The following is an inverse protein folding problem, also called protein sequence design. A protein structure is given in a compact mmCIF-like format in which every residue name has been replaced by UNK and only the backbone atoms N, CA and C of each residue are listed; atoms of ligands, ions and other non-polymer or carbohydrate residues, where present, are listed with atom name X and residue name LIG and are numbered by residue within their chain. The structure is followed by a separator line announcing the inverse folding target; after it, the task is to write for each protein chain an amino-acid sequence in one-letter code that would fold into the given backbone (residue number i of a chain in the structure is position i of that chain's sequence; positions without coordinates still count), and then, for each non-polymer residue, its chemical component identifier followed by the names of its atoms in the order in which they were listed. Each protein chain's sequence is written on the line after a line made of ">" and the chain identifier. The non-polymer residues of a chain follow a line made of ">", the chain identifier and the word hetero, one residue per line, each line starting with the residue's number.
data_IF_504085557319
#
_entry.id   IF_504085557319
#
_cell.length_a   1.000
_cell.length_b   1.000
_cell.length_c   1.000
_cell.angle_alpha   90.00
_cell.angle_beta   90.00
_cell.angle_gamma   90.00
#
_symmetry.space_group_name_H-M   'P 1'
#
loop_
_entity.id
_entity.type
_entity.pdbx_description
1 polymer ?
#
# COMPACT_ATOMS: atom_id res chain seq x y z
N UNK A 1 13.90 25.50 11.87
CA UNK A 1 13.85 24.10 12.68
C UNK A 1 13.89 25.77 14.24
N UNK A 2 12.98 25.03 15.08
CA UNK A 2 12.69 25.23 16.31
C UNK A 2 13.04 24.35 17.47
N UNK A 3 13.97 24.39 18.24
CA UNK A 3 14.33 23.53 18.84
C UNK A 3 13.22 23.67 20.64
N UNK A 4 13.22 22.49 21.07
CA UNK A 4 12.51 22.42 22.45
C UNK A 4 13.53 23.13 23.60
N UNK A 5 15.01 22.16 23.18
CA UNK A 5 15.85 23.27 24.18
C UNK A 5 17.12 24.07 23.61
N UNK A 6 17.40 24.78 24.03
CA UNK A 6 18.16 26.04 23.07
C UNK A 6 19.56 25.44 23.21
N UNK A 7 20.24 25.44 22.23
CA UNK A 7 21.59 25.59 22.40
C UNK A 7 22.81 26.18 21.87
N UNK A 8 24.10 25.90 22.20
CA UNK A 8 25.06 26.51 21.66
C UNK A 8 26.06 25.86 20.55
N UNK A 9 27.00 26.75 19.68
CA UNK A 9 27.35 26.11 18.58
C UNK A 9 28.52 25.04 19.02
N UNK A 10 28.63 24.04 19.97
CA UNK A 10 29.36 23.14 20.59
C UNK A 10 28.42 22.73 21.02
N UNK A 11 27.12 22.34 20.48
CA UNK A 11 25.82 21.54 20.61
C UNK A 11 25.59 21.57 22.12
N UNK A 12 25.76 22.12 23.12
CA UNK A 12 25.56 22.09 24.76
C UNK A 12 24.30 22.66 24.79
N UNK A 13 23.49 22.04 25.65
CA UNK A 13 22.04 22.12 26.24
C UNK A 13 21.82 23.48 26.93
N UNK A 14 21.25 24.59 26.83
CA UNK A 14 21.03 25.69 27.67
C UNK A 14 19.64 25.70 27.75
N UNK A 15 18.83 26.87 27.89
CA UNK A 15 17.31 26.87 28.61
C UNK A 15 16.49 26.47 27.37
N UNK A 16 15.17 25.92 28.13
CA UNK A 16 13.98 25.43 26.92
C UNK A 16 13.90 26.82 26.38
N UNK A 17 13.57 26.29 24.88
CA UNK A 17 12.60 27.62 24.27
C UNK A 17 11.24 27.75 24.42
N UNK A 18 10.44 28.47 23.82
CA UNK A 18 9.59 28.86 23.85
C UNK A 18 8.79 28.42 23.03
N UNK A 19 8.24 26.60 23.16
CA UNK A 19 7.73 26.04 22.41
C UNK A 19 7.04 25.22 23.71
N UNK A 20 5.36 25.00 23.84
CA UNK A 20 4.92 23.60 24.21
C UNK A 20 3.80 23.12 24.27
N UNK A 21 3.85 22.12 24.57
CA UNK A 21 2.10 20.74 24.21
C UNK A 21 1.56 21.85 25.15
N UNK A 22 0.14 22.07 24.30
CA UNK A 22 -0.59 22.43 24.91
C UNK A 22 -1.88 21.44 25.17
N UNK A 23 -2.00 20.38 24.29
CA UNK A 23 -2.74 19.20 24.33
C UNK A 23 -2.21 18.26 24.03
N UNK A 24 -2.82 17.07 24.24
CA UNK A 24 -2.78 15.59 23.57
C UNK A 24 -3.80 15.51 23.17
N UNK A 25 -4.30 14.88 21.95
CA UNK A 25 -5.34 14.29 20.93
C UNK A 25 -5.67 12.58 21.85
N UNK A 26 -6.71 12.43 22.32
CA UNK A 26 -7.78 11.29 22.28
C UNK A 26 -8.09 10.87 21.07
N UNK A 27 -7.28 9.58 20.83
CA UNK A 27 -7.46 8.97 19.00
C UNK A 27 -8.37 7.75 19.32
N UNK A 28 -8.65 7.34 18.38
CA UNK A 28 -9.38 5.82 18.00
C UNK A 28 -7.99 4.59 18.10
N UNK A 29 -6.55 4.91 17.97
CA UNK A 29 -5.50 3.80 18.02
C UNK A 29 -4.15 4.70 18.14
N UNK A 30 -3.43 3.79 17.93
CA UNK A 30 -2.07 4.65 18.27
C UNK A 30 -1.82 5.50 19.55
N UNK A 31 -2.65 4.96 20.81
CA UNK A 31 -2.38 5.18 22.26
C UNK A 31 -0.85 6.11 22.73
N UNK A 32 0.00 4.83 22.13
CA UNK A 32 1.25 5.25 23.08
C UNK A 32 2.06 6.37 21.96
N UNK A 33 1.34 6.64 20.53
CA UNK A 33 2.07 8.36 20.37
C UNK A 33 1.40 9.49 20.87
N UNK A 34 2.23 10.24 21.31
CA UNK A 34 1.37 11.45 21.37
C UNK A 34 1.34 12.25 20.31
N UNK A 35 -0.17 12.89 19.91
CA UNK A 35 -0.15 14.03 19.38
C UNK A 35 -0.81 14.92 19.96
N UNK A 36 -0.19 16.23 19.49
CA UNK A 36 0.16 17.20 20.07
C UNK A 36 -0.60 18.39 19.42
N UNK A 37 -0.98 19.35 20.02
CA UNK A 37 -1.36 21.05 19.58
C UNK A 37 0.01 21.52 19.91
N UNK A 38 0.78 22.16 19.65
CA UNK A 38 1.96 23.02 19.84
C UNK A 38 1.88 24.48 19.79
N UNK A 39 1.99 24.89 20.67
CA UNK A 39 1.62 26.37 20.77
C UNK A 39 3.21 26.94 20.79
N UNK A 40 3.90 27.78 19.56
CA UNK A 40 5.11 28.19 20.01
C UNK A 40 4.89 30.40 20.25
N UNK A 41 6.06 30.28 21.17
CA UNK A 41 5.88 31.66 21.05
C UNK A 41 5.11 32.43 22.43
N UNK A 42 4.69 31.74 23.12
CA UNK A 42 3.46 32.05 24.04
C UNK A 42 3.74 33.02 25.28
N UNK A 43 5.47 33.41 25.33
CA UNK A 43 5.85 34.29 26.08
C UNK A 43 6.56 35.39 25.35
N UNK A 44 6.74 35.28 23.97
CA UNK A 44 7.22 35.80 22.94
C UNK A 44 8.98 35.79 23.34
N UNK A 45 9.31 34.31 23.30
CA UNK A 45 10.62 33.89 22.82
C UNK A 45 10.88 32.86 22.31
N UNK A 46 10.23 32.71 21.47
CA UNK A 46 10.50 31.49 20.95
C UNK A 46 10.98 31.83 19.58
N UNK A 47 12.38 31.23 19.32
CA UNK A 47 13.79 31.04 18.35
C UNK A 47 13.34 30.10 17.33
N UNK A 48 13.63 30.56 16.53
CA UNK A 48 13.63 29.84 15.46
C UNK A 48 14.27 30.03 14.05
N UNK A 49 15.28 28.97 13.53
CA UNK A 49 16.30 29.34 12.87
C UNK A 49 15.48 28.74 11.34
N UNK A 50 15.66 29.64 10.03
CA UNK A 50 15.30 29.47 8.85
C UNK A 50 16.33 28.39 8.35
N UNK A 51 15.52 27.31 7.90
CA UNK A 51 15.98 25.98 6.92
C UNK A 51 15.93 26.80 5.74
N UNK A 52 17.85 26.15 4.48
CA UNK A 52 17.77 26.91 3.76
C UNK A 52 17.48 28.20 3.53
N UNK A 53 16.89 28.68 2.66
CA UNK A 53 16.84 30.32 1.82
C UNK A 53 15.34 30.75 2.54
N UNK A 54 15.36 32.03 2.22
CA UNK A 54 13.85 32.50 2.41
C UNK A 54 12.74 32.20 1.17
N UNK A 55 11.85 31.75 1.94
CA UNK A 55 10.23 31.33 1.06
C UNK A 55 10.72 29.73 0.27
N UNK A 56 11.70 29.25 0.70
CA UNK A 56 11.70 27.90 0.20
C UNK A 56 11.06 26.77 1.54
N UNK A 57 10.20 27.13 2.46
CA UNK A 57 9.93 26.52 3.19
C UNK A 57 8.66 24.89 2.57
N UNK A 58 7.57 25.49 1.62
CA UNK A 58 7.15 24.57 1.01
C UNK A 58 7.72 23.51 0.55
N UNK A 59 8.99 23.47 -0.71
CA UNK A 59 10.02 22.26 -1.54
C UNK A 59 11.01 21.72 -0.29
N UNK A 60 11.25 22.39 0.74
CA UNK A 60 12.10 21.82 2.11
C UNK A 60 11.02 20.61 2.77
N UNK A 61 9.87 21.08 2.97
CA UNK A 61 8.74 20.07 3.38
C UNK A 61 8.17 19.05 2.27
N UNK A 62 8.17 19.01 1.42
CA UNK A 62 7.95 17.74 0.86
C UNK A 62 9.32 17.17 0.53
N UNK A 63 10.33 17.90 0.44
CA UNK A 63 11.76 16.39 0.63
C UNK A 63 11.21 15.43 1.98
N UNK A 64 11.23 15.96 2.87
CA UNK A 64 10.33 15.33 3.89
C UNK A 64 9.69 14.05 4.17
N UNK A 65 8.44 14.58 3.07
CA UNK A 65 7.11 14.25 2.74
C UNK A 65 7.19 12.75 2.04
N UNK A 66 8.60 12.78 0.93
CA UNK A 66 8.45 11.27 0.53
C UNK A 66 8.80 10.71 1.75
N UNK A 67 9.71 10.76 2.15
CA UNK A 67 10.10 9.34 2.96
C UNK A 67 9.02 9.66 3.94
N UNK A 68 8.23 9.92 4.51
CA UNK A 68 7.24 10.01 5.67
C UNK A 68 6.30 8.99 4.72
N UNK A 69 5.79 9.09 3.84
CA UNK A 69 4.45 9.07 3.35
C UNK A 69 4.83 7.55 2.73
N UNK A 70 6.27 6.92 2.41
CA UNK A 70 7.02 5.76 2.12
C UNK A 70 7.03 4.99 3.34
N UNK A 71 7.25 5.65 4.69
CA UNK A 71 7.36 5.18 5.75
C UNK A 71 5.62 4.81 6.74
N UNK A 72 5.01 5.39 6.13
CA UNK A 72 3.59 5.10 6.44
C UNK A 72 2.61 3.98 5.56
N UNK A 73 3.43 3.85 4.07
CA UNK A 73 3.05 2.20 3.69
C UNK A 73 3.76 1.31 4.27
N UNK A 74 5.12 1.49 4.65
CA UNK A 74 5.57 0.29 5.43
C UNK A 74 5.23 -0.09 6.58
N UNK A 75 4.31 1.14 7.52
CA UNK A 75 4.17 0.89 8.70
C UNK A 75 2.36 -0.32 8.56
N UNK A 76 1.49 0.40 7.28
CA UNK A 76 0.35 -0.84 6.77
C UNK A 76 0.73 -2.29 6.34
N UNK A 77 2.01 -2.15 5.42
CA UNK A 77 2.76 -3.59 5.20
C UNK A 77 3.06 -4.33 6.35
N UNK A 78 3.35 -3.98 7.42
CA UNK A 78 4.19 -4.52 8.68
C UNK A 78 2.67 -5.08 9.48
N UNK A 79 1.51 -4.23 9.64
CA UNK A 79 0.60 -4.37 10.38
C UNK A 79 -0.30 -5.48 9.41
N UNK A 80 -0.82 -5.30 8.63
CA UNK A 80 -0.89 -6.61 7.70
C UNK A 80 -0.58 -7.55 7.72
N UNK A 81 0.93 -7.84 7.75
CA UNK A 81 1.92 -9.00 8.05
C UNK A 81 1.16 -9.61 9.28
N UNK A 82 1.21 -8.74 10.58
CA UNK A 82 1.36 -9.17 11.79
C UNK A 82 -0.38 -9.98 12.45
N UNK A 83 -1.25 -8.87 11.53
CA UNK A 83 -1.98 -9.49 11.61
C UNK A 83 -2.88 -10.84 10.43
N UNK A 84 -2.34 -10.87 9.83
CA UNK A 84 -2.17 -12.27 8.79
C UNK A 84 -1.75 -13.33 9.51
N UNK A 85 -0.23 -13.45 10.29
CA UNK A 85 0.67 -14.39 11.34
C UNK A 85 -0.65 -14.51 12.32
N UNK A 86 -1.41 -13.83 13.10
CA UNK A 86 -2.20 -13.64 14.21
C UNK A 86 -3.20 -14.67 13.54
N UNK A 87 -4.13 -14.17 12.60
CA UNK A 87 -5.05 -15.17 12.08
C UNK A 87 -4.63 -16.70 11.43
N UNK A 88 -3.55 -16.58 10.58
CA UNK A 88 -3.38 -17.98 10.43
C UNK A 88 -2.64 -18.98 12.08
N UNK A 89 -2.33 -18.44 12.78
CA UNK A 89 -2.26 -19.10 13.99
C UNK A 89 -3.06 -19.67 14.88
N UNK A 90 -4.18 -18.50 15.00
CA UNK A 90 -5.65 -18.61 15.53
C UNK A 90 -6.10 -19.87 14.78
N UNK A 91 -6.24 -19.91 13.22
CA UNK A 91 -7.19 -20.61 12.52
C UNK A 91 -6.71 -22.15 12.45
N UNK A 92 -5.53 -22.13 12.84
CA UNK A 92 -4.37 -23.47 12.97
C UNK A 92 -5.06 -24.37 14.12
N UNK A 93 -5.56 -23.50 14.94
CA UNK A 93 -5.94 -24.01 16.52
C UNK A 93 -7.27 -24.10 16.42
N UNK A 94 -7.96 -23.37 16.42
CA UNK A 94 -10.05 -23.42 16.68
C UNK A 94 -10.26 -24.37 15.79
N UNK A 95 -11.40 -25.26 16.48
CA UNK A 95 -11.52 -26.45 16.15
C UNK A 95 -13.24 -26.00 16.25
N UNK A 96 -13.70 -25.75 14.93
CA UNK A 96 -15.48 -25.38 14.57
C UNK A 96 -16.10 -25.97 13.55
N UNK A 97 -17.40 -26.70 13.83
CA UNK A 97 -17.44 -27.32 12.22
C UNK A 97 -17.15 -28.59 11.77
N UNK A 98 -17.65 -29.41 10.82
CA UNK A 98 -17.38 -30.74 10.29
C UNK A 98 -16.84 -30.06 8.75
N UNK A 99 -15.59 -30.86 8.20
CA UNK A 99 -15.10 -30.68 7.23
C UNK A 99 -16.28 -30.33 5.82
N UNK A 100 -15.97 -29.92 4.71
CA UNK A 100 -17.23 -29.46 4.10
C UNK A 100 -17.53 -30.65 3.07
N UNK A 101 -16.52 -31.61 2.54
CA UNK A 101 -16.70 -32.90 1.87
C UNK A 101 -17.44 -33.84 2.43
N UNK A 102 -16.95 -33.76 3.86
CA UNK A 102 -17.86 -34.81 4.88
C UNK A 102 -19.51 -34.36 4.84
N UNK A 103 -19.79 -33.24 5.16
CA UNK A 103 -21.07 -32.74 4.81
C UNK A 103 -21.17 -33.35 3.60
N UNK A 104 -21.14 -32.65 2.07
CA UNK A 104 -21.45 -33.20 1.20
C UNK A 104 -21.44 -34.41 1.38
N UNK A 105 -20.55 -35.43 1.67
CA UNK A 105 -21.17 -36.63 1.27
C UNK A 105 -21.85 -37.46 2.39
N UNK A 106 -22.73 -36.78 3.70
CA UNK A 106 -23.61 -37.03 4.28
C UNK A 106 -22.76 -38.01 5.51
N UNK A 107 -21.58 -38.03 5.94
CA UNK A 107 -20.65 -38.99 6.67
C UNK A 107 -21.46 -38.72 7.98
N UNK A 108 -21.67 -39.69 8.55
CA UNK A 108 -22.38 -39.77 9.59
C UNK A 108 -20.99 -39.34 10.78
N UNK A 109 -21.39 -39.07 11.91
CA UNK A 109 -20.19 -38.52 13.18
C UNK A 109 -18.68 -38.05 12.49
N UNK A 110 -18.85 -37.48 11.21
CA UNK A 110 -17.49 -36.40 11.02
C UNK A 110 -17.30 -35.83 12.41
N UNK A 111 -15.59 -35.84 12.63
CA UNK A 111 -14.98 -34.80 14.24
C UNK A 111 -15.01 -33.46 13.38
N UNK A 112 -14.90 -32.16 14.35
CA UNK A 112 -14.89 -31.37 13.82
C UNK A 112 -13.32 -31.03 13.16
N UNK A 113 -13.26 -29.89 12.74
CA UNK A 113 -12.39 -29.45 12.16
C UNK A 113 -11.18 -28.38 12.04
N UNK A 114 -10.28 -27.94 12.36
CA UNK A 114 -9.59 -26.51 12.61
C UNK A 114 -9.90 -25.67 11.82
N UNK A 115 -10.55 -25.00 11.65
CA UNK A 115 -11.03 -23.79 10.98
C UNK A 115 -10.26 -23.75 9.99
N UNK A 116 -8.99 -23.50 9.42
CA UNK A 116 -8.14 -23.32 8.11
C UNK A 116 -8.70 -24.80 7.33
N UNK A 117 -9.12 -25.65 7.44
CA UNK A 117 -9.86 -26.29 6.59
C UNK A 117 -10.83 -26.05 5.65
N UNK A 118 -11.61 -25.11 6.11
CA UNK A 118 -12.60 -24.54 5.94
C UNK A 118 -12.34 -23.58 4.44
N UNK A 119 -13.39 -23.30 3.21
CA UNK A 119 -12.76 -22.50 2.03
C UNK A 119 -12.73 -21.52 2.21
N UNK A 120 -13.87 -21.39 2.95
CA UNK A 120 -13.66 -19.25 3.22
C UNK A 120 -12.78 -18.88 3.97
N UNK A 121 -11.91 -19.69 5.30
CA UNK A 121 -11.00 -19.34 6.07
C UNK A 121 -9.57 -19.42 5.33
N UNK A 122 -9.76 -20.52 4.73
CA UNK A 122 -8.54 -20.87 3.26
C UNK A 122 -8.09 -19.69 2.60
N UNK A 123 -9.53 -18.97 1.58
CA UNK A 123 -9.74 -18.26 0.60
C UNK A 123 -9.29 -16.36 1.32
N UNK A 124 -9.55 -16.25 3.09
CA UNK A 124 -9.30 -15.34 3.41
C UNK A 124 -7.97 -14.94 4.07
N UNK A 125 -7.35 -16.19 4.74
CA UNK A 125 -5.99 -16.50 5.03
C UNK A 125 -4.66 -16.21 3.68
N UNK A 126 -5.47 -16.90 2.55
CA UNK A 126 -4.41 -16.78 1.22
C UNK A 126 -4.63 -15.56 0.56
N UNK A 127 -5.71 -14.27 0.52
CA UNK A 127 -6.03 -13.18 0.57
C UNK A 127 -5.23 -12.61 1.31
N UNK A 128 -5.03 -12.17 2.35
CA UNK A 128 -4.27 -11.81 3.56
C UNK A 128 -2.92 -11.81 3.12
N UNK A 129 -2.13 -13.31 2.86
CA UNK A 129 -1.06 -13.41 2.67
C UNK A 129 -0.39 -12.48 1.50
N UNK A 130 -1.37 -13.05 0.64
CA UNK A 130 -1.20 -12.62 -0.44
C UNK A 130 -0.58 -11.03 -0.88
N UNK A 131 -1.72 -10.39 0.00
CA UNK A 131 -2.02 -8.84 0.68
C UNK A 131 -0.32 -8.39 0.77
N UNK A 132 -0.51 -9.21 2.35
CA UNK A 132 0.88 -8.55 3.11
C UNK A 132 1.87 -9.04 2.25
N UNK A 133 2.48 -9.88 1.70
CA UNK A 133 3.57 -10.12 0.52
C UNK A 133 3.47 -8.83 -0.55
N UNK A 134 2.74 -8.70 -1.02
CA UNK A 134 2.58 -7.60 -1.72
C UNK A 134 3.16 -6.47 -1.63
N UNK A 135 2.14 -6.10 -0.28
CA UNK A 135 2.75 -4.75 0.13
C UNK A 135 3.79 -4.64 0.60
N UNK A 136 4.50 -5.83 1.62
CA UNK A 136 5.80 -5.73 1.50
C UNK A 136 7.06 -5.60 0.16
N UNK A 137 6.21 -6.32 -0.74
CA UNK A 137 7.15 -5.88 -1.86
C UNK A 137 7.28 -4.73 -2.56
N UNK A 138 6.19 -4.39 -2.59
CA UNK A 138 6.24 -3.08 -3.11
C UNK A 138 6.45 -1.97 -1.94
N UNK A 139 6.30 -1.58 -0.89
CA UNK A 139 7.57 -0.77 -0.30
C UNK A 139 8.66 -0.80 0.05
N UNK A 140 9.34 -2.33 -0.09
CA UNK A 140 10.79 -2.96 -0.56
C UNK A 140 11.32 -1.84 -2.15
N UNK A 141 10.34 -2.08 -2.73
CA UNK A 141 11.26 -2.22 -3.85
C UNK A 141 10.96 -0.29 -4.30
N UNK A 142 10.21 0.05 -3.96
CA UNK A 142 10.09 1.71 -3.63
C UNK A 142 11.71 1.70 -2.59
N UNK A 143 11.90 1.71 -1.54
CA UNK A 143 13.10 1.90 -1.00
C UNK A 143 14.39 1.62 -1.91
N UNK A 144 14.56 -0.04 -2.43
CA UNK A 144 15.25 -0.18 -3.17
C UNK A 144 15.55 1.20 -4.56
N UNK A 145 14.86 1.66 -5.00
CA UNK A 145 14.57 2.87 -6.02
C UNK A 145 15.10 4.29 -5.00
N UNK A 146 14.59 4.33 -3.98
CA UNK A 146 15.61 5.54 -3.13
C UNK A 146 16.87 4.67 -3.16
N UNK A 147 17.05 4.03 -2.40
CA UNK A 147 18.59 3.70 -2.50
C UNK A 147 19.44 3.63 -3.80
N UNK A 148 18.78 3.25 -4.80
CA UNK A 148 19.29 3.47 -6.42
C UNK A 148 19.62 5.03 -6.38
N UNK A 149 18.66 5.88 -6.10
CA UNK A 149 18.60 7.33 -6.62
C UNK A 149 20.02 7.79 -5.97
N UNK A 150 19.93 7.39 -4.76
CA UNK A 150 21.22 7.93 -3.90
C UNK A 150 22.15 7.42 -3.83
N UNK A 151 22.64 6.09 -4.70
CA UNK A 151 24.01 5.98 -5.01
C UNK A 151 24.08 6.46 -6.25
N UNK A 152 23.46 7.17 -7.72
CA UNK A 152 23.40 7.85 -8.75
C UNK A 152 23.76 9.01 -8.32
N UNK A 153 22.92 9.56 -7.06
CA UNK A 153 23.54 10.89 -6.90
C UNK A 153 25.34 10.97 -6.27
N UNK A 154 25.49 10.00 -5.42
CA UNK A 154 26.86 9.59 -4.82
C UNK A 154 27.85 9.56 -6.13
N UNK A 155 27.67 8.90 -7.08
CA UNK A 155 28.33 8.64 -8.14
C UNK A 155 28.51 9.95 -9.72
N UNK A 156 27.57 10.91 -8.83
CA UNK A 156 27.52 12.04 -9.73
C UNK A 156 26.49 11.37 -11.23
N UNK A 157 25.85 10.46 -11.18
CA UNK A 157 25.10 10.33 -12.39
C UNK A 157 23.96 10.76 -12.56
N UNK A 158 23.44 12.03 -13.20
CA UNK A 158 22.81 12.92 -13.13
C UNK A 158 21.35 12.04 -13.75
N UNK A 159 21.74 11.46 -14.81
CA UNK A 159 20.83 10.26 -15.42
C UNK A 159 20.32 9.62 -14.93
N UNK A 160 20.92 8.37 -14.40
CA UNK A 160 20.53 7.72 -13.23
C UNK A 160 19.34 8.52 -12.13
N UNK A 161 20.16 8.85 -11.81
CA UNK A 161 19.14 9.92 -10.88
C UNK A 161 18.05 10.02 -10.63
N UNK A 162 17.84 10.65 -11.85
CA UNK A 162 16.86 11.29 -12.68
C UNK A 162 15.71 9.77 -12.97
N UNK A 163 16.46 8.91 -13.38
CA UNK A 163 15.61 7.94 -13.73
C UNK A 163 14.73 7.07 -12.76
N UNK A 164 15.68 6.93 -11.57
CA UNK A 164 14.97 6.35 -10.37
C UNK A 164 13.90 7.74 -9.55
N UNK A 165 14.38 8.79 -9.43
CA UNK A 165 13.57 9.58 -9.06
C UNK A 165 12.63 9.86 -9.60
N UNK A 166 12.07 9.42 -10.57
CA UNK A 166 10.89 10.00 -11.55
C UNK A 166 10.13 8.63 -11.55
N UNK A 167 10.59 7.11 -10.89
CA UNK A 167 9.87 5.99 -10.86
C UNK A 167 9.53 6.49 -9.31
N UNK A 168 10.31 6.69 -7.61
CA UNK A 168 10.03 7.20 -6.70
C UNK A 168 8.86 8.21 -6.63
N UNK A 169 9.20 9.38 -7.78
CA UNK A 169 7.54 10.39 -7.94
C UNK A 169 6.24 9.45 -8.01
N UNK A 170 6.75 8.24 -9.03
CA UNK A 170 5.00 7.80 -9.24
C UNK A 170 5.00 6.53 -8.15
N UNK A 171 5.50 6.17 -7.66
CA UNK A 171 5.20 4.83 -6.37
C UNK A 171 4.81 5.34 -5.02
N UNK A 172 5.57 6.56 -5.24
CA UNK A 172 4.95 7.38 -3.68
C UNK A 172 3.93 7.39 -3.31
N UNK A 173 3.00 8.13 -3.81
CA UNK A 173 1.68 8.01 -3.84
C UNK A 173 0.87 6.90 -3.37
N UNK A 174 1.50 5.41 -4.20
CA UNK A 174 0.51 4.50 -4.60
C UNK A 174 1.42 3.62 -3.28
N UNK A 175 2.56 3.48 -3.21
CA UNK A 175 2.70 3.21 -1.56
C UNK A 175 2.48 3.42 -0.38
N UNK A 176 1.68 4.93 -0.51
CA UNK A 176 1.35 5.45 0.28
C UNK A 176 -0.33 4.87 0.69
N UNK A 177 -0.96 5.19 0.00
CA UNK A 177 -2.37 5.12 -0.37
C UNK A 177 -3.09 3.85 -0.04
N UNK A 178 -2.13 2.85 -1.63
CA UNK A 178 -2.54 1.99 -2.15
C UNK A 178 -2.12 0.74 -0.64
N UNK A 179 -1.10 0.79 -0.20
CA UNK A 179 -0.47 -0.32 1.10
C UNK A 179 -1.70 0.09 2.21
N UNK A 180 -1.76 1.26 2.33
CA UNK A 180 -2.78 1.78 3.50
C UNK A 180 -4.59 1.41 3.35
N UNK A 181 -4.93 1.48 2.67
CA UNK A 181 -6.18 0.63 2.23
C UNK A 181 -5.94 -0.50 2.57
N UNK A 182 -5.04 -1.46 1.56
CA UNK A 182 -5.14 -3.05 0.80
C UNK A 182 -4.96 -3.42 2.83
N UNK A 183 -3.79 -3.08 3.40
CA UNK A 183 -3.63 -3.39 4.58
C UNK A 183 -4.61 -3.73 5.78
N UNK A 184 -5.52 -1.94 5.57
CA UNK A 184 -6.94 -2.20 6.43
C UNK A 184 -7.91 -3.66 5.99
N UNK A 185 -7.82 -3.95 4.86
CA UNK A 185 -9.07 -5.09 4.17
C UNK A 185 -8.09 -6.34 5.02
N UNK A 186 -6.28 -6.66 4.84
CA UNK A 186 -6.10 -7.46 5.53
C UNK A 186 -6.32 -7.56 6.29
N UNK A 187 -6.24 -6.54 7.43
CA UNK A 187 -6.19 -6.50 9.20
C UNK A 187 -8.28 -6.93 9.06
N UNK A 188 -8.63 -6.28 8.44
CA UNK A 188 -10.43 -7.03 8.56
C UNK A 188 -10.70 -8.27 8.46
N UNK A 189 -9.83 -8.62 7.56
CA UNK A 189 -10.10 -10.55 7.44
C UNK A 189 -9.34 -11.05 8.56
N UNK A 190 -8.53 -10.38 9.31
CA UNK A 190 -7.83 -11.02 10.32
C UNK A 190 -9.15 -10.95 11.30
N UNK A 191 -9.55 -10.00 11.85
CA UNK A 191 -10.66 -9.85 12.88
C UNK A 191 -11.48 -11.02 12.22
N UNK A 192 -12.00 -10.52 11.59
CA UNK A 192 -13.33 -11.21 10.49
C UNK A 192 -12.40 -13.30 10.65
N UNK A 193 -11.47 -13.77 10.44
CA UNK A 193 -11.16 -14.94 10.91
C UNK A 193 -10.98 -15.49 12.72
N UNK A 194 -11.15 -15.02 13.35
CA UNK A 194 -11.07 -14.71 14.64
C UNK A 194 -12.75 -14.95 15.23
N UNK A 195 -13.71 -14.72 14.23
CA UNK A 195 -15.14 -14.47 14.41
C UNK A 195 -15.48 -13.47 15.49
N UNK A 196 -16.12 -13.55 17.09
CA UNK A 196 -16.39 -12.64 17.66
C UNK A 196 -15.50 -12.40 18.53
N UNK A 197 -14.53 -13.39 19.17
CA UNK A 197 -13.33 -13.01 19.52
C UNK A 197 -12.32 -11.99 18.53
N UNK A 198 -12.74 -11.57 17.61
CA UNK A 198 -12.05 -10.46 16.84
C UNK A 198 -12.60 -9.10 17.20
N UNK A 199 -13.65 -9.21 17.93
CA UNK A 199 -13.82 -7.72 18.17
C UNK A 199 -13.39 -7.92 19.93
N UNK A 200 -12.72 -8.53 19.99
CA UNK A 200 -12.70 -8.39 21.91
C UNK A 200 -11.26 -7.80 22.02
N UNK A 201 -10.70 -7.09 23.08
CA UNK A 201 -9.64 -6.40 23.29
C UNK A 201 -8.45 -7.17 23.41
N UNK A 202 -8.82 -8.91 24.07
CA UNK A 202 -7.41 -9.55 24.56
C UNK A 202 -6.73 -10.25 23.44
N UNK A 203 -7.32 -9.62 21.93
CA UNK A 203 -6.60 -10.40 20.81
C UNK A 203 -6.32 -9.29 20.42
N UNK A 204 -4.99 -9.25 19.75
CA UNK A 204 -4.40 -7.91 18.63
C UNK A 204 -4.54 -7.51 17.78
N UNK A 205 -5.66 -8.20 16.88
CA UNK A 205 -6.46 -8.08 15.61
C UNK A 205 -7.45 -6.60 15.96
N UNK A 206 -8.10 -6.31 16.67
CA UNK A 206 -8.72 -5.09 16.74
C UNK A 206 -7.97 -3.93 17.16
N UNK A 207 -7.05 -4.27 17.96
CA UNK A 207 -5.74 -3.08 17.61
C UNK A 207 -5.22 -2.55 16.95
N UNK A 208 -4.64 -3.33 16.13
CA UNK A 208 -3.98 -3.30 14.67
C UNK A 208 -5.18 -2.56 13.15
N UNK A 209 -6.68 -2.74 13.53
CA UNK A 209 -7.52 -2.34 13.12
C UNK A 209 -7.82 -0.87 13.17
N UNK A 210 -7.70 -0.42 14.31
CA UNK A 210 -7.77 0.64 15.04
C UNK A 210 -6.22 1.46 14.88
N UNK A 211 -5.27 0.89 14.84
CA UNK A 211 -3.69 1.61 14.45
C UNK A 211 -3.66 1.76 12.79
N UNK A 212 -4.36 0.91 12.21
CA UNK A 212 -3.99 1.36 10.66
C UNK A 212 -4.38 2.55 10.30
N UNK A 213 -6.05 2.35 11.02
CA UNK A 213 -7.11 3.44 10.00
C UNK A 213 -5.95 5.02 10.13
N UNK A 214 -5.39 5.27 11.12
CA UNK A 214 -4.46 6.51 10.87
C UNK A 214 -4.02 6.87 9.33
N UNK A 215 -2.92 5.78 9.14
CA UNK A 215 -2.22 5.58 7.68
C UNK A 215 -3.19 5.82 6.98
N UNK A 216 -4.27 5.73 6.83
CA UNK A 216 -5.16 6.09 5.32
C UNK A 216 -5.37 7.66 5.05
N UNK A 217 -5.01 8.56 6.73
CA UNK A 217 -5.25 9.69 6.88
C UNK A 217 -3.81 10.77 7.02
N UNK A 218 -3.28 10.58 7.99
CA UNK A 218 -2.36 11.38 7.89
C UNK A 218 -1.42 11.51 7.18
N UNK A 219 -0.60 12.12 6.75
CA UNK A 219 1.04 12.37 5.69
C UNK A 219 -0.16 12.45 4.31
N UNK A 220 -0.67 12.96 3.74
CA UNK A 220 -2.03 13.23 2.99
C UNK A 220 -3.19 11.87 2.83
N UNK A 221 -4.18 12.59 2.97
CA UNK A 221 -5.26 11.42 2.88
C UNK A 221 -5.12 10.50 1.33
N UNK A 222 -5.62 9.40 1.13
CA UNK A 222 -5.07 8.30 0.35
C UNK A 222 -6.18 9.18 -0.80
N UNK A 223 -7.17 10.13 -0.75
CA UNK A 223 -7.96 10.70 -1.71
C UNK A 223 -6.56 12.19 -2.29
N UNK A 224 -6.03 12.46 -1.74
CA UNK A 224 -4.84 13.77 -1.63
C UNK A 224 -3.96 12.67 -2.60
N UNK A 225 -3.15 11.76 -2.15
CA UNK A 225 -2.33 10.72 -2.82
C UNK A 225 -2.93 10.78 -4.04
N UNK A 226 -4.15 10.05 -3.84
CA UNK A 226 -4.60 9.62 -6.08
C UNK A 226 -5.18 11.04 -6.54
N UNK A 227 -5.21 12.02 -6.25
CA UNK A 227 -5.16 13.39 -7.24
C UNK A 227 -3.69 14.02 -7.38
N UNK A 228 -2.65 13.41 -6.42
CA UNK A 228 -1.42 14.10 -6.51
C UNK A 228 -1.06 13.04 -8.04
N UNK A 229 -0.94 11.52 -7.40
CA UNK A 229 -0.70 10.58 -8.56
C UNK A 229 -1.72 11.32 -9.80
N UNK A 230 -2.70 11.17 -10.31
CA UNK A 230 -3.29 11.25 -11.54
C UNK A 230 -2.93 12.92 -11.86
N UNK A 231 -3.30 13.86 -11.39
CA UNK A 231 -3.12 15.51 -11.35
C UNK A 231 -1.56 16.28 -12.04
N UNK A 232 -0.75 15.18 -11.21
CA UNK A 232 0.64 15.67 -10.64
C UNK A 232 1.54 14.30 -11.81
N UNK A 233 1.59 13.61 -10.92
CA UNK A 233 2.68 12.54 -11.11
C UNK A 233 2.71 11.78 -12.58
N UNK A 234 1.80 11.61 -12.91
CA UNK A 234 1.81 10.26 -14.09
C UNK A 234 1.83 11.63 -15.65
N UNK A 235 1.89 13.17 -15.55
CA UNK A 235 2.21 13.86 -16.48
C UNK A 235 3.67 14.42 -16.25
N UNK A 236 4.65 14.51 -15.31
CA UNK A 236 5.26 14.89 -14.93
C UNK A 236 6.48 14.41 -16.51
N UNK A 237 7.16 15.32 -16.73
CA UNK A 237 8.42 15.01 -17.62
C UNK A 237 7.58 14.18 -18.94
N UNK A 238 6.37 14.47 -19.56
CA UNK A 238 5.47 14.25 -20.59
C UNK A 238 5.04 12.76 -20.53
N UNK A 239 5.18 12.52 -19.35
CA UNK A 239 4.78 10.95 -18.60
C UNK A 239 6.17 9.84 -18.62
N UNK A 240 7.39 10.48 -19.28
CA UNK A 240 8.57 9.66 -19.37
C UNK A 240 8.52 8.77 -18.18
N UNK A 241 8.40 9.38 -16.60
CA UNK A 241 8.37 8.67 -15.37
C UNK A 241 7.84 7.16 -15.42
N UNK A 242 6.50 7.61 -16.01
CA UNK A 242 5.40 6.14 -15.73
C UNK A 242 5.59 5.34 -16.58
N UNK A 243 6.07 5.52 -17.90
CA UNK A 243 6.41 4.96 -18.79
C UNK A 243 7.87 4.20 -18.10
N UNK A 244 8.79 4.58 -17.89
CA UNK A 244 9.66 4.13 -16.73
C UNK A 244 9.88 2.87 -16.01
N UNK A 245 8.47 3.38 -15.68
CA UNK A 245 8.42 2.07 -14.54
C UNK A 245 7.41 0.76 -15.49
N UNK A 246 6.75 1.37 -15.93
CA UNK A 246 5.72 -0.42 -17.23
C UNK A 246 7.03 -0.58 -17.65
N UNK A 247 8.01 0.25 -18.23
CA UNK A 247 9.65 -0.67 -18.61
C UNK A 247 10.14 -1.89 -18.19
N UNK A 248 10.42 -1.32 -16.71
CA UNK A 248 10.54 -2.01 -16.01
C UNK A 248 10.00 -3.67 -15.33
N UNK A 249 9.14 -3.46 -15.72
CA UNK A 249 7.91 -4.52 -15.67
C UNK A 249 8.27 -5.55 -16.41
N UNK A 250 8.74 -5.11 -17.48
CA UNK A 250 8.64 -6.18 -18.76
C UNK A 250 9.49 -7.64 -18.84
N UNK A 251 11.04 -7.50 -18.72
CA UNK A 251 11.78 -8.13 -18.22
C UNK A 251 11.37 -9.76 -17.38
N UNK A 252 10.39 -8.97 -15.92
CA UNK A 252 9.70 -10.63 -15.18
C UNK A 252 8.73 -10.80 -16.18
N UNK A 253 7.71 -10.64 -16.66
CA UNK A 253 6.76 -10.89 -17.80
C UNK A 253 7.48 -11.41 -18.97
N UNK A 254 8.63 -11.10 -19.87
CA UNK A 254 8.49 -11.92 -20.41
C UNK A 254 9.52 -13.31 -20.10
N UNK A 255 10.04 -13.26 -18.90
CA UNK A 255 10.48 -14.33 -17.82
C UNK A 255 9.37 -15.09 -17.96
N UNK A 256 8.18 -14.54 -17.14
CA UNK A 256 6.89 -15.57 -16.35
C UNK A 256 6.50 -16.26 -18.27
N UNK A 257 6.75 -15.29 -19.14
CA UNK A 257 5.78 -16.19 -20.14
C UNK A 257 6.48 -17.29 -20.60
N UNK A 258 7.52 -17.67 -20.37
CA UNK A 258 8.61 -19.00 -20.75
C UNK A 258 8.39 -19.97 -20.01
N UNK A 259 8.00 -19.63 -18.80
CA UNK A 259 7.29 -20.62 -17.72
C UNK A 259 5.76 -21.36 -17.75
N UNK A 260 5.62 -22.52 -18.26
CA UNK A 260 4.07 -23.24 -18.29
C UNK A 260 4.02 -23.03 -17.01
N UNK A 261 3.95 -22.68 -15.78
CA UNK A 261 3.21 -22.47 -14.69
C UNK A 261 3.14 -21.23 -14.16
N UNK A 262 3.57 -20.27 -15.29
CA UNK A 262 2.88 -18.80 -14.82
C UNK A 262 2.72 -17.77 -16.12
N UNK A 263 2.66 -18.42 -17.23
CA UNK A 263 2.47 -17.61 -18.73
C UNK A 263 0.93 -17.34 -18.52
N UNK A 264 -0.17 -18.05 -17.86
CA UNK A 264 -1.32 -17.61 -18.06
C UNK A 264 -1.34 -16.27 -17.03
N UNK A 265 -0.74 -16.23 -16.07
CA UNK A 265 -0.52 -15.43 -15.08
C UNK A 265 -0.21 -14.18 -15.55
N UNK A 266 1.07 -14.14 -16.21
CA UNK A 266 2.21 -13.04 -17.06
C UNK A 266 1.37 -12.51 -17.89
N UNK A 267 0.33 -13.44 -18.89
CA UNK A 267 -0.52 -12.85 -19.73
C UNK A 267 -1.88 -11.19 -18.48
N UNK A 268 -2.49 -12.22 -17.51
CA UNK A 268 -3.22 -11.33 -16.80
C UNK A 268 -2.36 -9.54 -16.38
N UNK A 269 -1.36 -9.54 -16.06
CA UNK A 269 -0.66 -8.77 -15.63
C UNK A 269 -0.35 -7.78 -16.48
N UNK A 270 0.11 -8.44 -17.86
CA UNK A 270 0.94 -7.71 -18.91
C UNK A 270 -0.51 -7.16 -19.42
N UNK A 271 -2.10 -7.07 -19.16
CA UNK A 271 -2.69 -6.72 -19.71
C UNK A 271 -3.50 -5.70 -18.61
N UNK A 272 -3.41 -6.10 -17.12
CA UNK A 272 -3.49 -5.25 -16.47
C UNK A 272 -2.74 -3.55 -16.31
N UNK A 273 -1.08 -3.94 -16.37
CA UNK A 273 -0.27 -2.82 -16.99
C UNK A 273 -0.60 -2.02 -17.80
N UNK A 274 -1.00 -2.72 -18.92
CA UNK A 274 -1.12 -1.95 -20.34
C UNK A 274 -2.96 -1.23 -20.39
N UNK A 275 -3.64 -1.87 -19.41
CA UNK A 275 -4.94 -1.14 -19.22
C UNK A 275 -4.57 -0.05 -18.38
N UNK A 276 -4.03 0.02 -17.39
CA UNK A 276 -3.20 1.51 -16.33
C UNK A 276 -2.70 2.58 -17.31
N UNK A 277 -1.79 2.26 -18.49
CA UNK A 277 -1.22 2.88 -19.37
C UNK A 277 -2.20 3.45 -20.35
N UNK A 278 -3.19 2.68 -20.62
CA UNK A 278 -4.22 3.47 -21.67
C UNK A 278 -5.14 4.12 -20.75
N UNK A 279 -5.59 4.22 -20.01
CA UNK A 279 -6.25 4.85 -19.19
C UNK A 279 -5.55 6.13 -18.63
N UNK A 280 -4.41 6.55 -18.48
CA UNK A 280 -3.47 7.58 -18.00
C UNK A 280 -3.76 8.08 -19.20
N UNK A 281 -3.47 8.25 -20.22
CA UNK A 281 -3.60 8.42 -21.49
C UNK A 281 -4.71 8.86 -21.94
N UNK A 282 -5.81 8.39 -21.80
CA UNK A 282 -7.19 8.66 -21.59
C UNK A 282 -7.90 9.90 -20.77
N UNK A 283 -7.71 9.65 -19.59
CA UNK A 283 -7.64 10.95 -18.49
C UNK A 283 -6.52 12.10 -18.51
N UNK A 284 -5.68 11.91 -19.08
CA UNK A 284 -4.53 12.97 -19.73
C UNK A 284 -5.47 14.13 -21.04
N UNK A 285 -6.35 13.18 -21.39
CA UNK A 285 -6.69 14.05 -22.29
C UNK A 285 -8.28 14.46 -22.19
N UNK A 286 -8.72 13.96 -20.69
CA UNK A 286 -10.45 14.43 -20.47
C UNK A 286 -9.73 15.56 -19.23
N UNK A 287 -9.02 15.48 -18.67
CA UNK A 287 -8.89 16.61 -17.76
C UNK A 287 -8.88 18.29 -18.50
N UNK A 288 -8.84 18.31 -19.92
CA UNK A 288 -8.82 19.74 -20.41
C UNK A 288 -10.35 19.70 -20.75
N UNK A 289 -10.72 18.34 -20.78
CA UNK A 289 -12.56 18.75 -21.51
C UNK A 289 -13.42 18.30 -20.34
N UNK A 290 -13.27 17.09 -19.63
CA UNK A 290 -14.37 16.98 -18.99
C UNK A 290 -13.65 16.33 -17.31
N UNK A 291 -12.95 17.16 -16.70
CA UNK A 291 -12.40 17.25 -15.93
C UNK A 291 -12.58 16.35 -14.50
N UNK A 292 -13.72 16.25 -14.08
CA UNK A 292 -14.62 15.34 -13.09
C UNK A 292 -14.23 14.08 -13.39
N UNK A 293 -14.71 13.55 -14.22
CA UNK A 293 -14.76 12.34 -14.40
C UNK A 293 -13.13 11.42 -14.25
N UNK A 294 -12.00 12.39 -14.39
CA UNK A 294 -10.85 11.26 -14.00
C UNK A 294 -10.49 11.72 -12.38
N UNK A 295 -10.80 13.22 -12.03
CA UNK A 295 -10.95 13.48 -10.89
C UNK A 295 -11.36 12.42 -9.77
N UNK A 296 -12.88 12.19 -10.17
CA UNK A 296 -13.59 11.34 -9.15
C UNK A 296 -13.23 9.48 -9.19
N UNK A 297 -12.40 9.36 -10.49
CA UNK A 297 -12.03 8.36 -10.81
C UNK A 297 -10.74 7.98 -10.01
N UNK A 298 -9.99 9.14 -9.76
CA UNK A 298 -8.68 9.11 -9.10
C UNK A 298 -8.38 7.75 -7.53
N UNK A 299 -8.81 7.91 -6.93
CA UNK A 299 -8.80 6.74 -5.97
C UNK A 299 -8.87 5.47 -6.27
N UNK A 300 -9.78 5.31 -7.68
CA UNK A 300 -10.25 3.75 -8.48
C UNK A 300 -8.81 3.25 -9.02
N UNK A 301 -7.78 4.38 -9.74
CA UNK A 301 -7.43 4.50 -10.68
C UNK A 301 -5.70 4.23 -9.49
N UNK A 302 -5.90 4.70 -8.75
CA UNK A 302 -4.56 4.72 -7.92
C UNK A 302 -4.54 2.91 -7.52
N UNK A 303 -5.76 2.41 -7.22
CA UNK A 303 -5.65 1.03 -6.68
C UNK A 303 -5.43 0.37 -7.36
N UNK A 304 -6.18 0.38 -8.96
CA UNK A 304 -6.07 -0.73 -9.68
C UNK A 304 -4.46 -0.59 -10.48
N UNK A 305 -4.10 1.22 -9.99
CA UNK A 305 -2.57 0.86 -10.78
C UNK A 305 -1.74 0.18 -9.30
N UNK A 306 -2.31 0.09 -8.01
CA UNK A 306 -1.62 -0.51 -7.37
C UNK A 306 -1.72 -1.85 -7.39
N UNK A 307 -2.96 -2.67 -7.81
CA UNK A 307 -3.15 -4.16 -7.81
C UNK A 307 -2.47 -5.02 -9.30
N UNK A 308 -2.37 -3.67 -10.27
CA UNK A 308 -1.36 -4.48 -11.95
C UNK A 308 0.23 -3.95 -11.14
N UNK A 309 0.95 -3.39 -10.22
CA UNK A 309 1.90 -3.24 -9.79
C UNK A 309 2.47 -4.23 -8.84
N UNK A 310 1.49 -4.54 -7.65
CA UNK A 310 1.45 -5.98 -6.99
C UNK A 310 1.48 -6.84 -7.67
N UNK A 311 0.80 -6.93 -8.93
CA UNK A 311 0.44 -8.30 -9.17
C UNK A 311 1.87 -8.66 -10.38
N UNK A 312 2.64 -7.66 -10.78
CA UNK A 312 3.80 -7.57 -11.37
C UNK A 312 4.93 -7.97 -10.13
N UNK A 313 4.79 -7.75 -8.97
CA UNK A 313 6.06 -8.11 -8.11
C UNK A 313 6.06 -9.44 -7.88
N UNK A 314 4.31 -9.63 -7.42
CA UNK A 314 3.83 -11.11 -7.54
C UNK A 314 4.79 -12.27 -8.72
N UNK A 315 4.56 -11.70 -9.58
CA UNK A 315 5.21 -12.59 -10.96
C UNK A 315 6.64 -12.73 -10.64
N UNK A 316 7.40 -11.49 -10.18
CA UNK A 316 8.77 -11.23 -10.14
C UNK A 316 9.34 -12.35 -9.17
N UNK A 317 8.70 -12.61 -7.81
CA UNK A 317 9.48 -13.38 -6.88
C UNK A 317 9.10 -15.11 -7.50
N UNK A 318 7.95 -14.62 -8.49
CA UNK A 318 7.20 -16.19 -8.68
C UNK A 318 8.23 -16.93 -9.36
N UNK A 319 8.42 -16.00 -10.23
CA UNK A 319 9.40 -16.39 -11.34
C UNK A 319 11.06 -17.16 -10.50
N UNK A 320 11.00 -16.31 -9.68
CA UNK A 320 12.74 -17.01 -8.44
C UNK A 320 12.16 -17.98 -7.76
N UNK A 321 10.87 -18.26 -6.88
CA UNK A 321 10.06 -19.30 -6.81
C UNK A 321 10.09 -20.84 -7.51
N UNK A 322 9.47 -20.64 -8.63
CA UNK A 322 9.68 -21.65 -9.30
C UNK A 322 10.81 -22.15 -9.77
N UNK A 323 11.68 -21.69 -10.12
CA UNK A 323 13.03 -22.21 -10.50
C UNK A 323 13.74 -22.49 -9.37
N UNK A 324 13.41 -21.84 -8.05
CA UNK A 324 14.58 -22.90 -6.36
C UNK A 324 13.47 -23.80 -5.73
N UNK A 325 12.03 -23.63 -6.39
CA UNK A 325 11.36 -25.04 -6.23
C UNK A 325 12.01 -26.13 -6.72
N UNK A 326 12.46 -26.15 -7.71
CA UNK A 326 12.89 -27.45 -8.31
C UNK A 326 14.37 -27.87 -8.23
N UNK A 327 15.31 -26.58 -7.57
CA UNK A 327 16.75 -27.02 -6.91
C UNK A 327 16.59 -27.61 -5.61
N UNK A 328 15.05 -26.79 -4.62
CA UNK A 328 15.56 -27.12 -3.48
C UNK A 328 15.00 -28.80 -2.87
N UNK A 329 15.81 -28.85 -1.65
CA UNK A 329 16.34 -30.27 -1.30
C UNK A 329 15.40 -30.75 -0.19
N UNK A 330 15.06 -29.70 0.91
CA UNK A 330 13.93 -29.82 1.56
C UNK A 330 12.38 -29.35 2.04
N UNK A 331 11.86 -30.09 2.29
CA UNK A 331 10.04 -30.33 2.48
C UNK A 331 9.37 -28.36 3.06
N UNK A 332 10.56 -28.00 3.84
CA UNK A 332 10.36 -26.89 4.23
C UNK A 332 10.58 -25.56 3.20
N UNK A 333 11.83 -25.88 2.51
CA UNK A 333 11.74 -24.70 1.38
C UNK A 333 11.24 -24.95 0.32
N UNK A 334 10.64 -26.39 -0.14
CA UNK A 334 9.63 -26.55 -1.32
C UNK A 334 8.04 -25.90 -1.09
N UNK A 335 8.01 -26.02 0.49
CA UNK A 335 6.81 -25.21 0.94
C UNK A 335 6.57 -24.07 0.55
N UNK A 336 7.61 -23.30 0.96
CA UNK A 336 8.07 -21.71 0.81
C UNK A 336 7.76 -21.30 -0.38
N UNK A 337 8.51 -21.98 -1.29
CA UNK A 337 8.34 -21.68 -2.91
C UNK A 337 7.22 -21.88 -3.51
N UNK A 338 6.85 -22.47 -3.14
CA UNK A 338 4.86 -23.20 -3.52
C UNK A 338 4.50 -22.16 -2.95
N UNK A 339 4.38 -22.41 -1.77
CA UNK A 339 3.49 -20.98 -1.03
C UNK A 339 3.79 -19.51 -1.58
N UNK A 340 4.69 -19.00 -2.47
CA UNK A 340 5.17 -18.07 -3.05
C UNK A 340 4.26 -17.91 -4.30
N UNK A 341 4.39 -19.20 -5.00
CA UNK A 341 3.62 -19.47 -6.11
C UNK A 341 2.15 -19.17 -6.07
N UNK A 342 1.63 -20.03 -5.40
CA UNK A 342 -0.24 -20.07 -4.75
C UNK A 342 -0.43 -18.61 -4.40
N UNK A 343 0.45 -17.86 -3.56
CA UNK A 343 0.25 -16.44 -3.41
C UNK A 343 -0.14 -15.60 -4.44
N UNK A 344 1.04 -15.80 -5.34
CA UNK A 344 0.99 -15.24 -6.64
C UNK A 344 0.26 -15.22 -7.50
N UNK A 345 -0.35 -16.69 -7.86
CA UNK A 345 -1.44 -17.05 -8.41
C UNK A 345 -2.97 -16.49 -8.15
N UNK A 346 -3.20 -16.33 -6.75
CA UNK A 346 -4.17 -16.13 -6.41
C UNK A 346 -4.30 -14.48 -6.38
N UNK A 347 -3.59 -13.84 -6.17
CA UNK A 347 -3.54 -12.50 -6.57
C UNK A 347 -3.61 -11.59 -7.55
N UNK A 348 -2.80 -12.28 -8.47
CA UNK A 348 -3.15 -12.19 -9.93
C UNK A 348 -4.55 -12.66 -10.83
N UNK A 349 -4.84 -13.69 -10.35
CA UNK A 349 -6.49 -14.19 -10.99
C UNK A 349 -7.41 -13.03 -9.86
N UNK A 350 -7.09 -13.32 -8.67
CA UNK A 350 -8.49 -12.56 -7.90
C UNK A 350 -8.49 -11.10 -7.91
N UNK A 351 -7.40 -10.44 -8.32
CA UNK A 351 -7.43 -8.91 -7.62
C UNK A 351 -6.60 -8.23 -9.03
N UNK A 352 -5.53 -8.88 -9.68
CA UNK A 352 -5.19 -7.92 -10.58
C UNK A 352 -5.78 -7.89 -12.20
N UNK A 353 -6.68 -9.77 -12.14
CA UNK A 353 -7.14 -9.69 -13.29
C UNK A 353 -8.76 -8.88 -13.53
N UNK A 354 -9.03 -8.11 -12.01
CA UNK A 354 -10.06 -7.16 -12.22
C UNK A 354 -9.51 -5.87 -12.89
N UNK A 355 -8.52 -5.61 -13.04
CA UNK A 355 -7.67 -3.92 -12.97
C UNK A 355 -8.71 -3.26 -14.19
N UNK A 356 -8.49 -3.99 -15.39
CA UNK A 356 -8.61 -3.88 -16.55
C UNK A 356 -10.50 -3.28 -16.99
N UNK A 357 -11.60 -4.61 -15.92
CA UNK A 357 -12.67 -3.84 -15.95
C UNK A 357 -13.05 -2.91 -15.42
N UNK A 358 -12.15 -2.86 -14.12
CA UNK A 358 -12.48 -1.14 -13.41
C UNK A 358 -11.95 -0.07 -13.79
N UNK A 359 -11.00 -0.07 -14.42
CA UNK A 359 -10.45 0.97 -15.44
C UNK A 359 -11.20 1.47 -16.73
N UNK A 360 -12.07 0.35 -17.60
CA UNK A 360 -13.33 0.27 -18.36
C UNK A 360 -14.81 1.18 -17.52
N UNK A 361 -14.50 0.74 -16.57
CA UNK A 361 -15.76 1.56 -15.92
C UNK A 361 -15.73 3.19 -15.18
N UNK A 362 -14.57 3.57 -14.65
CA UNK A 362 -14.64 4.56 -14.18
C UNK A 362 -14.13 6.06 -15.29
N UNK A 363 -14.09 5.00 -17.00
CA UNK A 363 -13.77 6.64 -17.94
C UNK A 363 -15.20 6.52 -18.55
N UNK A 364 -15.99 6.20 -17.39
CA UNK A 364 -17.83 6.60 -18.09
C UNK A 364 -18.17 7.70 -17.41
N UNK A 365 -18.61 8.68 -18.54
CA UNK A 365 -18.97 9.83 -17.91
C UNK A 365 -19.98 9.93 -16.73
N UNK A 366 -19.69 9.34 -15.91
CA UNK A 366 -20.72 9.43 -14.56
C UNK A 366 -20.20 10.67 -14.01
N UNK A 367 -21.38 11.55 -13.54
CA UNK A 367 -20.49 12.87 -12.48
C UNK A 367 -22.03 12.99 -11.60
N UNK A 368 -23.00 12.08 -11.35
CA UNK A 368 -23.76 12.22 -10.53
C UNK A 368 -23.21 12.69 -8.96
N UNK A 369 -22.32 12.86 -8.23
CA UNK A 369 -21.51 13.27 -7.11
C UNK A 369 -21.18 14.79 -7.47
N UNK A 370 -20.99 15.41 -8.52
CA UNK A 370 -20.79 16.66 -8.93
C UNK A 370 -22.20 17.59 -8.76
N UNK A 371 -23.06 16.94 -9.68
CA UNK A 371 -24.44 17.30 -9.98
C UNK A 371 -25.54 16.99 -9.09
N UNK A 372 -25.47 16.28 -8.20
CA UNK A 372 -26.25 16.24 -6.73
C UNK A 372 -25.99 17.47 -5.87
N UNK A 373 -27.27 18.19 -5.30
CA UNK A 373 -27.29 19.29 -4.77
C UNK A 373 -26.87 19.12 -3.09
N UNK A 374 -26.53 19.73 -2.27
CA UNK A 374 -26.24 19.97 -1.02
C UNK A 374 -27.36 19.46 -0.25
N UNK A 375 -28.65 19.54 -0.28
CA UNK A 375 -29.66 19.42 -0.02
C UNK A 375 -29.93 17.55 -0.70
N UNK A 376 -29.79 17.58 -1.41
CA UNK A 376 -30.43 15.49 -1.91
C UNK A 376 -28.86 14.82 -1.63
N UNK A 377 -28.47 15.32 -0.32
CA UNK A 377 -27.24 14.29 0.10
C UNK A 377 -28.11 13.92 1.55
N UNK A 378 -29.23 14.47 2.00
CA UNK A 378 -30.05 14.13 2.79
C UNK A 378 -30.37 12.74 2.98
N UNK A 379 -30.43 12.04 3.72
CA UNK A 379 -31.40 10.88 4.01
C UNK A 379 -32.28 11.12 5.22
N UNK A 380 -33.50 10.97 4.52
CA UNK A 380 -34.93 11.71 5.55
C UNK A 380 -35.27 10.23 6.65
#
# INVERSE_FOLDING_TARGET
>A
MVPKIRFNEKGELGEPNDVQCGNIESKMGIHGNATCTLNFGSDNKCIGYLMGEEKQGMPIMFHMMNEERQGVGMMGASLSMAAYLHALDYAKQRFQGQDVIAMAMKIEDSPQVTIIKHPDVRRMLLRQKSISEGLRLLCLFCYFCMDSMFSALVDGNEEQKEYWNGIIEVLTPVVKAYSTDRAQESIELAVQCYGGYGFCREYPVEQMMRDNKINQIYEGTNGIQALDLLGRKLGMKKGTYFINLLNLTKDAIDEAEKLDLLKGEAAIVKDALTACGLSAKDFSKMIGTTPYVPLIGACDYLNALGDAIVGWLHLKTANVAAKKYFEATGEQDKNFYMGKIRGAKFFINRITGLVPGHLENIKKDEQSCMDITDDQFVVE
#
